data_IF_420098743812
#
_entry.id   IF_420098743812
#
_cell.length_a   1.000
_cell.length_b   1.000
_cell.length_c   1.000
_cell.angle_alpha   90.00
_cell.angle_beta   90.00
_cell.angle_gamma   90.00
#
_symmetry.space_group_name_H-M   'P 1'
#
loop_
_entity.id
_entity.type
_entity.pdbx_description
1 polymer ?
#
# COMPACT_ATOMS: atom_id res chain seq x y z
N UNK A 1 -5.15 15.18 7.09
CA UNK A 1 -5.26 14.57 5.68
C UNK A 1 -3.94 15.43 4.80
N UNK A 2 -3.05 14.95 4.88
CA UNK A 2 -1.50 15.61 3.84
C UNK A 2 -1.68 16.06 2.76
N UNK A 3 -1.62 17.75 2.82
CA UNK A 3 -2.42 18.53 1.01
C UNK A 3 -1.98 17.64 0.03
N UNK A 4 -0.45 17.17 0.32
CA UNK A 4 0.39 16.66 -0.24
C UNK A 4 -0.07 15.10 -1.21
N UNK A 5 -1.16 14.47 0.05
CA UNK A 5 -1.83 13.22 -0.74
C UNK A 5 -2.84 13.51 -1.73
N UNK A 6 -2.97 14.80 -1.69
CA UNK A 6 -4.10 15.68 -2.87
C UNK A 6 -3.59 15.11 -4.15
N UNK A 7 -2.22 15.49 -4.49
CA UNK A 7 -1.50 15.27 -6.19
C UNK A 7 -0.51 14.37 -5.87
N UNK A 8 -0.63 13.39 -5.29
CA UNK A 8 0.44 11.90 -5.20
C UNK A 8 -1.16 11.19 -6.17
N UNK A 9 -0.27 10.03 -7.57
CA UNK A 9 -1.19 9.31 -8.05
C UNK A 9 -2.38 8.02 -7.02
N UNK A 10 -3.07 7.41 -7.52
CA UNK A 10 -3.96 7.08 -6.36
C UNK A 10 -2.77 5.42 -6.31
N UNK A 11 -1.92 5.22 -6.85
CA UNK A 11 -1.25 3.96 -6.81
C UNK A 11 -0.14 4.22 -5.61
N UNK A 12 0.43 5.03 -5.77
CA UNK A 12 1.01 6.00 -4.61
C UNK A 12 0.65 6.04 -3.56
N UNK A 13 -1.00 6.32 -3.54
CA UNK A 13 -1.79 6.43 -2.34
C UNK A 13 -1.95 4.79 -1.76
N UNK A 14 -2.20 3.99 -2.37
CA UNK A 14 -2.15 2.67 -2.31
C UNK A 14 -1.01 2.05 -1.55
N UNK A 15 0.22 2.37 -1.77
CA UNK A 15 0.90 2.21 -1.23
C UNK A 15 1.61 2.31 0.08
N UNK A 16 1.31 4.13 0.27
CA UNK A 16 1.33 4.75 1.50
C UNK A 16 -0.37 4.56 2.48
N UNK A 17 -1.05 3.95 2.24
CA UNK A 17 -2.07 3.04 3.19
C UNK A 17 -1.45 1.99 3.08
N UNK A 18 -1.03 1.07 2.59
CA UNK A 18 -0.14 0.30 3.17
C UNK A 18 0.33 -0.28 3.70
N UNK A 19 1.48 1.18 3.62
CA UNK A 19 2.56 1.21 5.00
C UNK A 19 2.52 1.69 6.28
N UNK A 20 1.32 2.79 6.55
CA UNK A 20 0.96 3.48 7.20
C UNK A 20 -0.19 2.58 8.35
N UNK A 21 -1.08 1.57 7.49
CA UNK A 21 -1.85 0.55 8.05
C UNK A 21 -0.88 -1.03 8.46
N UNK A 22 0.47 -1.05 8.64
CA UNK A 22 0.93 -1.98 9.10
C UNK A 22 1.41 -2.57 10.54
N UNK A 23 1.03 -3.32 10.64
CA UNK A 23 1.12 -3.58 12.47
C UNK A 23 2.07 -4.85 12.88
N UNK A 24 2.93 -4.88 13.83
CA UNK A 24 4.24 -5.97 13.76
C UNK A 24 2.73 -6.77 14.19
N UNK A 25 3.52 -8.25 13.83
CA UNK A 25 2.43 -9.49 14.05
C UNK A 25 3.68 -10.65 13.51
N UNK A 26 4.20 -11.64 14.86
CA UNK A 26 5.65 -12.08 14.63
C UNK A 26 6.94 -11.73 13.91
N UNK A 27 7.25 -10.73 14.58
CA UNK A 27 8.19 -10.02 13.87
C UNK A 27 7.83 -8.73 12.02
N UNK A 28 7.09 -9.10 11.99
CA UNK A 28 6.47 -8.69 10.37
C UNK A 28 5.84 -7.58 10.44
N UNK A 29 6.05 -6.63 10.07
CA UNK A 29 5.60 -5.69 9.43
C UNK A 29 4.41 -5.87 8.20
N UNK A 30 2.81 -6.15 8.88
CA UNK A 30 1.69 -6.57 8.18
C UNK A 30 0.65 -5.85 7.88
N UNK A 31 0.23 -5.10 6.38
CA UNK A 31 -0.75 -4.81 6.71
C UNK A 31 -2.01 -5.50 6.55
N UNK A 32 -3.28 -5.72 7.82
CA UNK A 32 -4.27 -6.19 7.69
C UNK A 32 -5.40 -5.92 7.06
N UNK A 33 -5.67 -4.89 6.05
CA UNK A 33 -6.22 -4.01 4.95
C UNK A 33 -6.94 -5.07 4.13
N UNK A 34 -8.39 -5.43 3.81
CA UNK A 34 -8.47 -6.03 2.53
C UNK A 34 -8.34 -5.43 1.19
N UNK A 35 -8.81 -5.37 0.10
CA UNK A 35 -9.03 -4.62 -0.80
C UNK A 35 -10.14 -3.84 -1.34
N UNK A 36 -10.89 -4.02 -0.63
CA UNK A 36 -12.54 -3.05 0.07
C UNK A 36 -11.93 -1.99 0.99
N UNK A 37 -11.16 -2.41 1.74
CA UNK A 37 -10.82 -1.60 3.05
C UNK A 37 -10.03 -0.55 2.27
N UNK A 38 -8.98 -1.09 1.45
CA UNK A 38 -7.93 0.53 0.61
C UNK A 38 -8.89 0.63 -0.35
N UNK A 39 -9.77 0.38 -1.12
CA UNK A 39 -10.80 0.82 -2.04
C UNK A 39 -11.19 2.24 -1.32
N UNK A 40 -11.63 2.14 0.03
CA UNK A 40 -12.74 2.52 0.27
C UNK A 40 -11.33 4.26 1.12
N UNK A 41 -10.38 3.60 1.17
CA UNK A 41 -9.63 4.85 1.67
C UNK A 41 -8.82 5.58 0.21
N UNK A 42 -8.68 5.24 -0.35
CA UNK A 42 -8.23 5.72 -2.03
C UNK A 42 -9.07 6.44 -2.61
N UNK A 43 -10.27 6.55 -2.19
CA UNK A 43 -11.93 6.52 -2.78
C UNK A 43 -12.08 5.97 -4.31
N UNK A 44 -11.58 4.77 -4.19
CA UNK A 44 -11.68 4.18 -6.25
C UNK A 44 -12.61 2.75 -5.61
N UNK A 45 -12.87 1.97 -6.67
CA UNK A 45 -13.22 0.98 -7.13
C UNK A 45 -12.48 -0.17 -6.76
N UNK A 46 -12.98 -1.12 -5.79
CA UNK A 46 -12.02 -2.37 -5.58
C UNK A 46 -11.47 -3.01 -6.39
N UNK A 47 -11.97 -3.20 -7.81
CA UNK A 47 -11.22 -3.36 -9.05
C UNK A 47 -10.00 -2.76 -9.26
N UNK A 48 -9.73 -1.48 -9.38
CA UNK A 48 -8.95 -0.67 -9.33
C UNK A 48 -7.83 -0.83 -8.33
N UNK A 49 -8.43 -0.99 -7.05
CA UNK A 49 -7.52 -0.81 -5.81
C UNK A 49 -6.62 -2.28 -5.78
N UNK A 50 -7.41 -3.31 -6.65
CA UNK A 50 -6.91 -4.64 -6.70
C UNK A 50 -5.72 -4.71 -8.11
N UNK A 51 -6.28 -4.09 -9.03
CA UNK A 51 -5.25 -3.64 -10.19
C UNK A 51 -3.86 -3.31 -9.98
N UNK A 52 -4.05 -2.06 -8.91
CA UNK A 52 -3.02 -1.18 -8.33
C UNK A 52 -2.00 -2.34 -7.54
N UNK A 53 -2.56 -3.01 -6.66
CA UNK A 53 -1.90 -3.90 -5.60
C UNK A 53 -1.37 -4.68 -6.55
N UNK A 54 -1.61 -5.31 -7.33
CA UNK A 54 -1.13 -6.61 -8.22
C UNK A 54 -0.07 -6.05 -9.16
N UNK A 55 0.34 -4.36 -10.09
CA UNK A 55 1.49 -3.78 -10.22
C UNK A 55 2.32 -3.91 -9.20
N UNK A 56 1.40 -3.69 -7.82
CA UNK A 56 2.94 -2.80 -6.83
C UNK A 56 3.70 -4.33 -6.66
N UNK A 57 2.59 -5.52 -6.68
CA UNK A 57 3.38 -6.53 -6.50
C UNK A 57 4.27 -7.04 -7.18
N UNK A 58 4.19 -6.98 -8.76
CA UNK A 58 4.52 -7.72 -9.60
C UNK A 58 5.87 -6.63 -9.69
N UNK A 59 6.13 -5.26 -9.59
CA UNK A 59 7.17 -4.25 -9.76
C UNK A 59 7.96 -4.64 -8.16
N UNK A 60 7.63 -5.64 -7.19
CA UNK A 60 8.21 -5.97 -5.96
C UNK A 60 7.98 -4.68 -5.18
N UNK A 61 7.47 -4.11 -5.15
CA UNK A 61 7.10 -2.95 -3.94
C UNK A 61 6.25 -3.46 -3.07
N UNK A 62 5.37 -4.29 -2.99
CA UNK A 62 4.46 -5.04 -1.84
C UNK A 62 5.08 -6.28 -2.01
N UNK A 63 4.72 -7.70 -1.49
CA UNK A 63 4.99 -8.70 -1.36
C UNK A 63 2.86 -9.15 -0.78
N UNK A 64 2.36 -9.79 -1.01
CA UNK A 64 1.31 -10.50 -0.55
C UNK A 64 1.80 -11.66 0.07
N UNK A 65 1.35 -12.10 1.46
CA UNK A 65 1.24 -13.09 1.87
C UNK A 65 0.40 -14.28 1.11
N UNK A 66 0.51 -14.96 2.09
CA UNK A 66 -0.28 -16.58 1.53
C UNK A 66 -1.72 -16.53 1.94
N UNK A 67 -2.16 -16.00 3.00
CA UNK A 67 -3.36 -14.96 3.68
C UNK A 67 -3.92 -14.16 2.78
N UNK A 68 -4.79 -14.34 2.47
CA UNK A 68 -5.15 -12.91 0.95
C UNK A 68 -5.96 -12.19 2.13
N UNK A 69 -5.59 -10.58 1.99
CA UNK A 69 -5.63 -9.18 2.25
C UNK A 69 -4.33 -9.03 2.94
N UNK A 70 -3.53 -10.11 3.50
CA UNK A 70 -2.55 -9.82 4.06
C UNK A 70 -1.30 -9.28 3.14
N UNK A 71 -0.63 -7.85 3.11
CA UNK A 71 0.16 -7.50 2.12
C UNK A 71 1.88 -6.36 3.32
N UNK A 72 2.60 -6.42 2.81
CA UNK A 72 4.25 -6.01 3.56
C UNK A 72 4.71 -5.44 1.72
N UNK A 73 4.84 -4.36 2.63
CA UNK A 73 5.70 -3.13 2.14
C UNK A 73 7.03 -3.39 1.95
N UNK A 74 7.82 -3.96 0.99
CA UNK A 74 8.76 -4.37 1.12
C UNK A 74 9.98 -3.15 1.20
N UNK A 75 11.75 -3.16 1.14
CA UNK A 75 12.43 -2.43 1.37
C UNK A 75 12.58 -1.49 0.39
N UNK A 76 12.02 -2.43 -1.09
CA UNK A 76 12.18 -1.30 -2.70
C UNK A 76 11.08 -0.17 -2.50
N UNK A 77 9.42 -1.06 -1.70
CA UNK A 77 8.30 0.04 -1.37
C UNK A 77 8.91 0.90 -0.61
N UNK A 78 9.41 0.87 0.75
CA UNK A 78 9.96 1.73 1.78
C UNK A 78 10.99 3.10 1.16
N UNK A 79 12.23 2.52 0.33
CA UNK A 79 12.57 3.68 -0.50
C UNK A 79 11.78 4.47 -1.37
N UNK A 80 11.27 3.84 -1.87
CA UNK A 80 10.32 4.78 -2.97
C UNK A 80 9.87 5.73 -2.22
N UNK A 81 8.83 5.40 -0.99
CA UNK A 81 8.30 6.00 -0.30
C UNK A 81 9.43 7.28 0.37
N UNK A 82 10.15 6.58 0.94
CA UNK A 82 10.94 7.57 1.25
C UNK A 82 11.63 9.10 0.07
N UNK A 83 11.69 8.22 -1.49
CA UNK A 83 11.97 9.41 -2.16
C UNK A 83 11.04 9.90 -2.39
N UNK A 84 9.43 9.74 -2.26
CA UNK A 84 8.22 10.64 -2.70
C UNK A 84 8.02 11.75 -1.12
N UNK A 85 8.39 11.02 -0.08
CA UNK A 85 8.74 11.87 0.79
C UNK A 85 9.56 13.07 0.63
N UNK A 86 9.36 14.39 0.91
CA UNK A 86 8.69 14.97 1.54
C UNK A 86 8.83 14.60 3.00
N UNK A 87 10.18 14.41 3.15
CA UNK A 87 10.97 13.97 4.50
C UNK A 87 12.26 14.62 3.42
#
# INVERSE_FOLDING_TARGET
MNEILGFVNEKAKVLMILRENQLEIDGNNICPLNQQEIADLVPCGKFKANQMIKELVEQGYVRMLHTKGRYVVTDKGNEVLKKMSLE
#
